data_IF_624843619233
#
_entry.id   IF_624843619233
#
_cell.length_a   1.000
_cell.length_b   1.000
_cell.length_c   1.000
_cell.angle_alpha   90.00
_cell.angle_beta   90.00
_cell.angle_gamma   90.00
#
_symmetry.space_group_name_H-M   'P 1'
#
loop_
_entity.id
_entity.type
_entity.pdbx_description
1 polymer ?
#
# COMPACT_ATOMS: atom_id res chain seq x y z
N UNK A 1 18.92 -7.39 -38.49
CA UNK A 1 17.90 -6.82 -37.77
C UNK A 1 18.32 -6.35 -36.28
N UNK A 2 18.80 -5.75 -35.80
CA UNK A 2 19.20 -5.47 -34.32
C UNK A 2 17.88 -5.01 -33.47
N UNK A 3 17.01 -5.99 -32.97
CA UNK A 3 16.24 -5.58 -32.29
C UNK A 3 16.82 -4.44 -31.12
N UNK A 4 15.98 -3.13 -31.19
CA UNK A 4 16.12 -2.29 -30.14
C UNK A 4 16.07 -2.67 -29.03
N UNK A 5 17.04 -2.92 -28.03
CA UNK A 5 16.64 -3.01 -26.38
C UNK A 5 15.71 -1.47 -26.21
N UNK A 6 14.48 -1.46 -25.45
CA UNK A 6 14.11 -0.40 -25.11
C UNK A 6 14.72 -0.18 -23.48
N UNK A 7 15.35 0.80 -23.22
CA UNK A 7 16.11 1.58 -22.46
C UNK A 7 15.61 1.33 -20.95
N UNK A 8 15.33 -0.14 -20.03
CA UNK A 8 14.91 0.07 -18.78
C UNK A 8 15.06 1.17 -18.10
N UNK A 9 14.34 1.90 -17.51
CA UNK A 9 14.23 3.09 -16.69
C UNK A 9 15.20 2.63 -15.39
N UNK A 10 15.97 3.40 -15.39
CA UNK A 10 16.57 3.01 -14.02
C UNK A 10 16.23 3.94 -13.49
N UNK A 11 15.70 3.71 -11.91
CA UNK A 11 15.11 4.46 -11.54
C UNK A 11 15.82 4.86 -10.24
N UNK A 12 16.99 5.53 -9.86
CA UNK A 12 18.16 6.02 -9.51
C UNK A 12 17.59 6.46 -8.04
N UNK A 13 16.37 5.83 -7.50
CA UNK A 13 15.97 5.17 -6.21
C UNK A 13 16.26 4.69 -5.57
N UNK A 14 17.06 5.06 -4.45
CA UNK A 14 17.65 4.00 -3.79
C UNK A 14 16.44 3.08 -3.62
N UNK A 15 16.80 1.45 -3.01
CA UNK A 15 15.99 0.73 -2.75
C UNK A 15 15.82 1.08 -0.98
N UNK A 16 13.99 0.89 -1.04
CA UNK A 16 13.71 2.06 -0.04
C UNK A 16 13.80 1.07 1.76
N UNK A 17 14.54 1.38 2.00
CA UNK A 17 15.24 0.79 3.40
C UNK A 17 13.84 1.47 4.42
N UNK A 18 12.97 0.48 4.80
CA UNK A 18 12.35 1.23 5.92
C UNK A 18 12.51 1.50 7.08
N UNK A 19 12.70 2.83 7.36
CA UNK A 19 13.17 3.32 8.83
C UNK A 19 12.45 3.15 10.11
N UNK A 20 11.26 2.20 9.63
CA UNK A 20 10.06 1.58 10.28
C UNK A 20 8.96 2.73 10.21
N UNK A 21 7.84 2.55 9.39
CA UNK A 21 6.33 3.35 10.00
C UNK A 21 6.42 4.35 11.22
N UNK A 22 7.24 5.10 11.20
CA UNK A 22 7.28 6.59 12.25
C UNK A 22 6.08 6.98 12.61
N UNK A 23 5.05 7.37 11.89
CA UNK A 23 4.17 8.27 11.51
C UNK A 23 2.85 7.66 11.82
N UNK A 24 2.21 8.03 13.07
CA UNK A 24 1.27 7.47 13.63
C UNK A 24 -0.32 8.03 12.19
N UNK A 25 -1.49 6.80 12.16
CA UNK A 25 -2.19 6.94 11.38
C UNK A 25 -2.83 8.29 11.44
N UNK A 26 -3.02 9.06 10.19
CA UNK A 26 -3.70 10.64 10.65
C UNK A 26 -5.14 10.59 10.57
N UNK A 27 -6.20 9.29 10.68
CA UNK A 27 -7.33 8.62 10.32
C UNK A 27 -7.66 8.63 12.07
N UNK A 28 -6.91 7.17 13.02
CA UNK A 28 -6.75 6.96 14.08
C UNK A 28 -5.81 7.00 15.12
N UNK A 29 -4.92 7.89 14.72
CA UNK A 29 -3.86 8.37 15.92
C UNK A 29 -2.50 6.84 15.67
N UNK A 30 -3.17 5.88 15.53
CA UNK A 30 -2.32 4.72 16.23
C UNK A 30 -1.29 4.81 14.91
N UNK A 31 -0.05 3.62 15.91
CA UNK A 31 0.98 3.14 15.42
C UNK A 31 0.52 2.31 14.21
N UNK A 32 1.31 2.77 12.73
CA UNK A 32 1.22 1.76 12.16
C UNK A 32 2.28 0.64 11.81
N UNK A 33 2.03 -0.18 11.61
CA UNK A 33 2.98 -2.01 11.75
C UNK A 33 3.10 -2.45 10.22
N UNK A 34 1.56 -2.22 9.49
CA UNK A 34 1.91 -2.97 8.35
C UNK A 34 2.09 -1.59 6.84
N UNK A 35 3.36 -1.73 6.12
CA UNK A 35 3.10 -0.86 4.93
C UNK A 35 2.61 -1.19 3.66
N UNK A 36 1.91 -0.53 3.09
CA UNK A 36 0.86 -1.40 1.64
C UNK A 36 0.71 -0.60 0.29
N UNK A 37 0.24 -1.40 -0.11
CA UNK A 37 0.21 -0.47 -1.68
C UNK A 37 -1.26 -1.16 -2.19
N UNK A 38 -1.61 0.03 -2.75
CA UNK A 38 -3.11 -0.42 -3.73
C UNK A 38 -3.18 0.23 -4.69
N UNK A 39 -4.25 -0.30 -5.25
CA UNK A 39 -4.28 0.60 -7.00
C UNK A 39 -4.56 2.20 -6.88
N UNK A 40 -3.74 3.17 -7.83
CA UNK A 40 -4.36 5.05 -8.01
C UNK A 40 -5.69 4.63 -7.75
N UNK A 41 -6.62 3.93 -8.24
CA UNK A 41 -7.74 4.73 -8.34
C UNK A 41 -8.47 4.04 -7.18
N UNK A 42 -7.69 2.98 -6.50
CA UNK A 42 -8.71 2.70 -5.19
C UNK A 42 -8.08 3.75 -4.21
N UNK A 43 -6.67 4.66 -4.20
CA UNK A 43 -6.45 5.11 -3.29
C UNK A 43 -6.95 6.76 -3.53
N UNK A 44 -7.38 6.88 -4.65
CA UNK A 44 -8.05 8.32 -5.13
C UNK A 44 -9.75 8.49 -4.51
N UNK A 45 -10.25 7.10 -4.89
CA UNK A 45 -11.54 7.49 -4.32
C UNK A 45 -11.78 7.17 -2.62
N UNK A 46 -10.67 6.32 -2.03
CA UNK A 46 -10.51 5.82 -0.56
C UNK A 46 -10.34 7.36 0.01
N UNK A 47 -9.22 7.86 -0.48
CA UNK A 47 -8.41 8.72 0.63
C UNK A 47 -8.99 10.21 -0.10
N UNK A 48 -9.31 10.90 0.71
CA UNK A 48 -9.56 12.42 0.69
C UNK A 48 -8.12 13.44 0.84
N UNK A 49 -8.18 14.65 -0.10
CA UNK A 49 -6.88 15.22 -0.43
C UNK A 49 -6.02 15.47 0.95
N UNK A 50 -7.15 15.83 2.31
CA UNK A 50 -6.22 15.85 3.01
C UNK A 50 -5.63 15.31 3.93
N UNK A 51 -6.54 13.78 4.06
CA UNK A 51 -5.09 12.59 4.54
C UNK A 51 -4.17 12.44 3.57
N UNK A 52 -4.28 12.35 2.09
CA UNK A 52 -2.92 12.22 1.46
C UNK A 52 -1.26 12.36 1.81
N UNK A 53 -1.79 13.65 2.70
CA UNK A 53 -0.08 13.85 3.31
C UNK A 53 -0.04 13.65 4.73
N UNK A 54 -0.85 12.24 4.83
CA UNK A 54 -0.13 11.76 6.30
C UNK A 54 -0.74 9.80 6.14
N UNK A 55 0.02 9.38 7.19
CA UNK A 55 0.07 8.04 6.67
C UNK A 55 -1.38 6.98 7.27
N UNK A 56 -2.08 6.08 6.24
CA UNK A 56 -3.00 5.63 6.89
C UNK A 56 -3.45 4.63 7.20
N UNK A 57 -3.60 3.62 8.20
CA UNK A 57 -3.27 2.25 8.61
C UNK A 57 -4.12 1.55 7.59
N UNK A 58 -4.02 0.67 7.17
CA UNK A 58 -4.81 -0.74 6.45
C UNK A 58 -6.08 -0.82 6.70
N UNK A 59 -6.34 -0.81 8.31
CA UNK A 59 -7.72 -1.37 9.29
C UNK A 59 -8.52 0.05 8.73
N UNK A 60 -7.60 1.59 8.96
CA UNK A 60 -8.86 2.96 8.54
C UNK A 60 -8.76 3.15 7.18
N UNK A 61 -7.89 2.06 6.14
CA UNK A 61 -7.96 2.29 4.91
C UNK A 61 -9.23 1.65 4.62
N UNK A 62 -9.19 0.57 5.22
CA UNK A 62 -10.09 -0.31 4.33
C UNK A 62 -11.79 -0.53 5.34
N UNK A 63 -11.68 0.36 6.29
CA UNK A 63 -13.35 0.89 6.81
C UNK A 63 -13.97 1.91 6.04
N UNK A 64 -12.65 3.18 5.40
CA UNK A 64 -13.12 3.46 4.76
C UNK A 64 -13.69 3.02 3.22
N UNK A 65 -12.76 2.28 2.66
CA UNK A 65 -13.08 1.46 1.49
C UNK A 65 -14.43 0.85 1.57
N UNK A 66 -14.94 0.51 2.58
CA UNK A 66 -15.86 -0.36 3.05
C UNK A 66 -17.50 0.23 2.84
N UNK A 67 -17.16 1.91 3.22
CA UNK A 67 -17.94 2.55 3.70
C UNK A 67 -18.48 2.95 2.12
N UNK A 68 -17.40 2.99 1.33
CA UNK A 68 -17.66 3.50 -0.38
C UNK A 68 -18.08 2.46 -0.99
N UNK A 69 -18.05 0.97 -0.97
CA UNK A 69 -18.63 0.28 -1.92
C UNK A 69 -17.11 -0.62 -2.24
N UNK A 70 -16.22 0.01 -1.73
CA UNK A 70 -14.86 -0.54 -2.61
C UNK A 70 -14.14 -1.86 -1.90
N UNK A 71 -14.03 -2.54 -2.19
CA UNK A 71 -13.42 -3.49 -1.85
C UNK A 71 -12.15 -3.41 -1.42
N UNK A 72 -11.05 -3.67 -0.60
CA UNK A 72 -9.55 -3.22 -0.25
C UNK A 72 -8.74 -4.57 -1.04
N UNK A 73 -9.40 -5.58 -1.10
CA UNK A 73 -8.43 -7.42 -1.43
C UNK A 73 -8.10 -7.13 -2.76
N UNK A 74 -9.45 -6.79 -3.62
CA UNK A 74 -9.26 -6.66 -5.58
C UNK A 74 -8.26 -5.86 -5.90
N UNK A 75 -8.31 -4.65 -4.60
CA UNK A 75 -7.23 -3.07 -4.90
C UNK A 75 -5.76 -3.58 -4.16
N UNK A 76 -5.64 -4.49 -3.09
CA UNK A 76 -4.41 -4.57 -2.76
C UNK A 76 -2.96 -5.21 -3.65
N UNK A 77 -2.40 -4.46 -3.92
CA UNK A 77 -0.77 -5.04 -4.92
C UNK A 77 0.37 -5.85 -3.80
N UNK A 78 0.22 -5.01 -2.53
CA UNK A 78 1.29 -5.46 -1.71
C UNK A 78 0.83 -4.99 -0.36
N UNK A 79 1.08 -5.93 0.67
CA UNK A 79 1.23 -5.73 2.33
C UNK A 79 2.80 -6.31 2.89
N UNK A 80 3.48 -5.21 3.36
CA UNK A 80 4.45 -5.29 3.97
C UNK A 80 4.38 -5.57 5.61
N UNK A 81 5.30 -6.21 6.54
CA UNK A 81 5.06 -5.87 8.08
C UNK A 81 6.65 -4.99 8.00
N UNK A 82 6.54 -4.08 8.64
CA UNK A 82 7.78 -3.49 8.60
C UNK A 82 7.95 -3.61 10.88
N UNK A 83 9.09 -4.17 10.77
CA UNK A 83 9.70 -4.35 11.80
C UNK A 83 10.77 -4.01 11.96
N UNK A 84 12.03 -4.02 13.68
CA UNK A 84 13.07 -3.57 13.65
C UNK A 84 13.59 -4.40 12.74
N UNK A 85 14.49 -3.40 12.03
CA UNK A 85 15.58 -4.29 10.87
C UNK A 85 15.16 -4.83 9.75
N UNK A 86 13.33 -5.42 9.48
CA UNK A 86 13.41 -5.65 8.71
C UNK A 86 11.95 -5.63 7.96
N UNK A 87 12.25 -6.00 6.64
CA UNK A 87 10.57 -5.93 6.36
C UNK A 87 10.17 -7.38 5.85
N UNK A 88 8.58 -7.94 6.02
CA UNK A 88 8.30 -9.11 5.95
C UNK A 88 6.83 -8.97 4.78
N UNK A 89 7.61 -9.31 3.31
CA UNK A 89 6.08 -9.25 2.48
C UNK A 89 5.16 -10.39 2.44
N UNK A 90 4.13 -10.28 2.43
CA UNK A 90 2.74 -10.76 3.01
C UNK A 90 2.33 -10.90 1.63
N UNK A 91 2.06 -12.12 1.17
CA UNK A 91 1.08 -12.93 0.05
C UNK A 91 -0.40 -12.88 0.41
N UNK A 92 -1.49 -12.57 -0.01
CA UNK A 92 -2.55 -12.90 0.24
C UNK A 92 -2.52 -14.89 -0.17
N UNK A 93 -2.90 -15.46 0.23
CA UNK A 93 -3.24 -16.83 0.13
C UNK A 93 -4.66 -17.13 -0.50
N UNK A 94 -5.92 -15.94 -0.18
CA UNK A 94 -6.65 -16.19 -0.54
C UNK A 94 -7.67 -15.43 -1.82
N UNK A 95 -7.73 -15.91 -2.80
CA UNK A 95 -8.49 -16.02 -3.85
C UNK A 95 -10.15 -15.55 -3.77
N UNK A 96 -10.67 -14.46 -3.73
CA UNK A 96 -12.31 -14.76 -2.90
C UNK A 96 -12.83 -15.20 -3.67
N UNK A 97 -13.30 -16.19 -2.83
CA UNK A 97 -14.82 -17.09 -3.36
C UNK A 97 -15.86 -15.98 -4.47
N UNK A 98 -15.45 -15.87 -5.31
CA UNK A 98 -16.28 -15.30 -6.24
C UNK A 98 -17.82 -16.54 -6.52
N UNK A 99 -18.75 -16.62 -5.75
CA UNK A 99 -20.16 -17.23 -5.54
C UNK A 99 -20.68 -16.24 -6.56
#
# INVERSE_FOLDING_TARGET
>A
MIAAEEPSEVTNWPEGVSDGLILPCAVCGNKVSFDYTVSDEAWDLVVSREQRLGVICLSCFDQIAASKGIDTVEHLKLVQFVGVNKTIGLRSIWEHDRD
#
